data_IF_171589068023
#
_entry.id   IF_171589068023
#
_cell.length_a   1.000
_cell.length_b   1.000
_cell.length_c   1.000
_cell.angle_alpha   90.00
_cell.angle_beta   90.00
_cell.angle_gamma   90.00
#
_symmetry.space_group_name_H-M   'P 1'
#
loop_
_entity.id
_entity.type
_entity.pdbx_description
1 polymer ?
#
# COMPACT_ATOMS: atom_id res chain seq x y z
N UNK A 1 -10.22 18.84 -3.22
CA UNK A 1 -9.45 17.87 -4.23
C UNK A 1 -7.80 17.30 -3.23
N UNK A 2 -7.20 17.99 -2.58
CA UNK A 2 -6.43 17.65 -1.34
C UNK A 2 -6.69 16.17 -0.31
N UNK A 3 -8.08 16.92 0.07
CA UNK A 3 -8.84 15.65 1.12
C UNK A 3 -9.48 14.47 0.18
N UNK A 4 -9.97 14.51 -1.17
CA UNK A 4 -10.22 13.55 -1.67
C UNK A 4 -8.66 12.28 -1.76
N UNK A 5 -7.94 13.09 -2.19
CA UNK A 5 -6.57 12.21 -2.40
C UNK A 5 -6.11 11.41 -0.80
N UNK A 6 -6.49 12.28 0.35
CA UNK A 6 -6.10 11.61 1.07
C UNK A 6 -7.58 10.13 1.51
N UNK A 7 -8.32 10.34 1.67
CA UNK A 7 -9.49 9.46 1.87
C UNK A 7 -9.29 8.35 0.83
N UNK A 8 -8.96 8.36 -0.11
CA UNK A 8 -8.32 7.36 -1.25
C UNK A 8 -7.28 6.12 -1.19
N UNK A 9 -6.85 7.47 -0.74
CA UNK A 9 -4.90 6.63 -0.04
C UNK A 9 -5.70 5.97 1.20
N UNK A 10 -6.36 6.31 1.98
CA UNK A 10 -6.60 5.59 3.12
C UNK A 10 -7.61 4.95 2.83
N UNK A 11 -8.70 4.50 2.19
CA UNK A 11 -8.94 3.55 1.84
C UNK A 11 -8.65 2.24 1.10
N UNK A 12 -7.39 2.70 0.58
CA UNK A 12 -6.50 1.42 0.09
C UNK A 12 -5.71 1.05 1.31
N UNK A 13 -5.14 1.56 2.22
CA UNK A 13 -4.60 1.44 3.35
C UNK A 13 -5.32 0.67 4.80
N UNK A 14 -6.34 0.35 4.27
CA UNK A 14 -7.60 0.44 4.94
C UNK A 14 -7.84 -1.10 4.43
N UNK A 15 -7.94 -1.32 2.97
CA UNK A 15 -8.17 -2.31 2.09
C UNK A 15 -6.80 -3.37 1.98
N UNK A 16 -5.97 -2.92 2.17
CA UNK A 16 -4.98 -4.12 2.57
C UNK A 16 -4.77 -4.45 4.31
N UNK A 17 -5.38 -3.60 4.80
CA UNK A 17 -4.99 -4.42 6.54
C UNK A 17 -6.68 -5.22 6.57
N UNK A 18 -7.54 -4.96 5.83
CA UNK A 18 -8.29 -5.85 5.32
C UNK A 18 -8.05 -7.49 5.05
N UNK A 19 -7.28 -7.39 3.79
CA UNK A 19 -7.07 -7.88 3.08
C UNK A 19 -6.19 -9.10 4.12
N UNK A 20 -5.12 -8.50 4.62
CA UNK A 20 -4.32 -9.45 5.53
C UNK A 20 -4.91 -10.11 6.69
N UNK A 21 -5.75 -9.36 7.09
CA UNK A 21 -6.85 -9.85 8.36
C UNK A 21 -7.50 -11.22 7.83
N UNK A 22 -8.40 -11.19 6.44
CA UNK A 22 -8.58 -12.27 5.49
C UNK A 22 -7.93 -13.65 5.14
N UNK A 23 -6.35 -13.20 5.13
CA UNK A 23 -5.49 -13.73 4.68
C UNK A 23 -4.97 -14.67 5.68
N UNK A 24 -4.65 -13.79 7.20
CA UNK A 24 -4.65 -14.74 8.36
C UNK A 24 -5.93 -15.51 8.86
N UNK A 25 -6.88 -15.54 8.39
CA UNK A 25 -7.89 -16.45 8.92
C UNK A 25 -7.75 -17.87 8.34
N UNK A 26 -7.53 -17.31 6.68
CA UNK A 26 -7.30 -18.26 5.36
C UNK A 26 -6.51 -19.45 6.00
N UNK A 27 -5.08 -18.37 5.98
CA UNK A 27 -3.83 -20.27 6.70
C UNK A 27 -4.10 -20.74 7.75
N UNK A 28 -5.04 -19.90 8.99
CA UNK A 28 -5.50 -20.78 10.13
C UNK A 28 -6.37 -21.91 9.78
N UNK A 29 -6.85 -21.55 8.93
CA UNK A 29 -8.22 -22.28 8.24
C UNK A 29 -8.21 -23.32 7.06
N UNK A 30 -6.60 -23.28 7.07
CA UNK A 30 -5.98 -24.39 5.60
C UNK A 30 -6.29 -24.08 5.06
N UNK A 31 -7.13 -22.65 4.32
CA UNK A 31 -6.94 -22.83 2.62
C UNK A 31 -5.98 -21.46 2.39
N UNK A 32 -4.93 -22.30 2.17
CA UNK A 32 -3.58 -22.04 1.03
C UNK A 32 -3.85 -21.28 -0.57
N UNK A 33 -4.77 -21.29 -1.11
CA UNK A 33 -5.42 -20.92 -1.93
C UNK A 33 -5.85 -19.70 -1.96
N UNK A 34 -6.87 -19.11 -0.82
CA UNK A 34 -7.60 -18.14 -0.85
C UNK A 34 -6.34 -17.15 0.11
N UNK A 35 -5.42 -17.46 1.02
CA UNK A 35 -4.10 -16.61 1.18
C UNK A 35 -3.23 -16.56 0.01
N UNK A 36 -2.84 -17.04 -0.85
CA UNK A 36 -2.60 -16.58 -2.25
C UNK A 36 -3.36 -15.51 -2.90
N UNK A 37 -4.32 -15.99 -3.10
CA UNK A 37 -5.26 -15.07 -3.78
C UNK A 37 -5.10 -13.51 -3.19
N UNK A 38 -5.55 -13.41 -1.76
CA UNK A 38 -5.57 -12.21 -0.86
C UNK A 38 -4.38 -11.48 -1.28
N UNK A 39 -2.97 -12.04 -0.57
CA UNK A 39 -1.78 -11.31 -0.89
C UNK A 39 -1.13 -10.76 -2.61
N UNK A 40 -2.00 -11.43 -3.33
CA UNK A 40 -1.77 -11.06 -4.98
C UNK A 40 -3.25 -9.94 -4.91
N UNK A 41 -4.11 -9.84 -4.22
CA UNK A 41 -4.69 -8.67 -3.88
C UNK A 41 -4.31 -7.35 -3.61
N UNK A 42 -3.32 -7.80 -2.56
CA UNK A 42 -2.66 -6.63 -1.81
C UNK A 42 -1.79 -6.39 -2.62
N UNK A 43 -0.96 -6.84 -3.74
CA UNK A 43 -0.02 -6.53 -4.36
C UNK A 43 -0.30 -5.01 -5.77
N UNK A 44 -1.87 -6.10 -5.88
CA UNK A 44 -2.18 -5.42 -7.28
C UNK A 44 -2.73 -4.04 -6.86
N UNK A 45 -3.55 -3.69 -5.71
CA UNK A 45 -3.52 -2.53 -4.65
C UNK A 45 -2.07 -1.64 -5.26
N UNK A 46 -0.93 -2.05 -4.40
CA UNK A 46 -0.03 -1.10 -4.17
C UNK A 46 0.52 -1.13 -5.76
N UNK A 47 0.31 -1.75 -7.13
CA UNK A 47 0.33 -1.50 -8.04
C UNK A 47 -0.64 -0.62 -8.46
N UNK A 48 -1.36 -0.25 -8.09
CA UNK A 48 -2.39 1.02 -8.63
C UNK A 48 -2.36 1.86 -7.90
N UNK A 49 -1.44 2.29 -7.19
CA UNK A 49 -1.47 3.65 -6.16
C UNK A 49 -0.68 4.30 -7.08
N UNK A 50 0.08 4.76 -8.12
CA UNK A 50 0.41 5.67 -9.12
C UNK A 50 -0.45 5.92 -9.91
N UNK A 51 -1.48 5.16 -10.42
CA UNK A 51 -2.96 5.40 -11.08
C UNK A 51 -3.69 6.52 -9.99
N UNK A 52 -3.69 5.94 -9.27
CA UNK A 52 -4.53 5.97 -7.95
C UNK A 52 -4.09 7.51 -7.91
N UNK A 53 -3.33 8.14 -7.92
CA UNK A 53 -2.52 9.61 -7.17
C UNK A 53 -2.54 10.39 -8.37
N UNK A 54 -1.61 9.77 -9.65
CA UNK A 54 -1.68 10.70 -10.91
C UNK A 54 -2.69 11.73 -10.99
N UNK A 55 -4.13 11.47 -11.20
CA UNK A 55 -5.64 12.78 -11.44
C UNK A 55 -4.96 14.00 -10.11
N UNK A 56 -4.37 13.93 -9.38
CA UNK A 56 -4.14 14.42 -8.30
C UNK A 56 -3.02 15.37 -7.94
N UNK A 57 -1.72 14.96 -8.98
CA UNK A 57 -0.71 15.82 -8.73
C UNK A 57 -0.55 17.42 -9.04
N UNK A 58 -1.52 17.82 -10.26
CA UNK A 58 -1.51 18.97 -10.87
C UNK A 58 -2.41 20.16 -10.01
N UNK A 59 -2.93 19.36 -8.86
CA UNK A 59 -3.58 20.62 -8.41
C UNK A 59 -2.47 20.27 -6.49
N UNK A 60 -1.16 20.13 -6.52
CA UNK A 60 -0.28 19.80 -5.77
C UNK A 60 0.87 20.82 -5.95
N UNK A 61 1.78 21.51 -5.02
CA UNK A 61 3.04 22.27 -5.27
C UNK A 61 3.70 21.46 -5.66
N UNK A 62 4.49 21.54 -6.82
CA UNK A 62 5.66 20.59 -7.49
C UNK A 62 6.03 19.88 -6.67
N UNK A 63 7.13 20.67 -5.38
CA UNK A 63 7.93 19.84 -4.74
C UNK A 63 7.27 18.83 -3.56
N UNK A 64 5.67 18.84 -3.76
CA UNK A 64 5.11 18.16 -3.08
C UNK A 64 4.15 17.12 -4.22
N UNK A 65 4.28 17.10 -5.13
CA UNK A 65 3.68 16.49 -6.73
C UNK A 65 4.97 15.43 -6.64
N UNK A 66 5.69 15.91 -6.66
CA UNK A 66 6.92 15.15 -7.32
C UNK A 66 7.47 14.05 -6.41
N UNK A 67 7.61 14.20 -5.23
CA UNK A 67 8.03 13.59 -3.66
C UNK A 67 6.68 12.40 -3.49
N UNK A 68 5.66 12.62 -3.57
CA UNK A 68 4.37 12.11 -3.73
C UNK A 68 4.18 10.73 -5.04
N UNK A 69 4.68 10.96 -5.78
CA UNK A 69 4.86 10.59 -7.07
C UNK A 69 5.72 9.54 -7.05
N UNK A 70 6.93 9.81 -6.48
CA UNK A 70 7.97 8.93 -6.39
C UNK A 70 7.97 8.20 -5.74
N UNK A 71 7.15 8.53 -4.06
CA UNK A 71 6.88 7.73 -3.00
C UNK A 71 6.01 6.40 -3.71
N UNK A 72 4.51 6.66 -4.52
CA UNK A 72 3.63 6.05 -4.60
C UNK A 72 4.74 4.93 -6.02
N UNK A 73 5.22 5.29 -6.71
CA UNK A 73 6.41 4.59 -7.58
C UNK A 73 7.35 3.30 -6.44
N UNK A 74 7.46 3.95 -5.58
CA UNK A 74 8.36 3.04 -4.58
C UNK A 74 7.64 2.31 -4.35
N UNK A 75 6.71 2.69 -3.92
CA UNK A 75 5.76 1.12 -3.38
C UNK A 75 5.60 0.05 -4.59
N UNK A 76 4.96 0.74 -5.96
CA UNK A 76 4.61 -0.24 -6.88
C UNK A 76 5.76 -0.98 -7.30
N UNK A 77 7.04 -0.57 -7.54
CA UNK A 77 7.65 -1.37 -7.79
C UNK A 77 8.48 -2.28 -7.04
N UNK A 78 8.26 -1.99 -5.26
CA UNK A 78 8.60 -3.11 -4.62
C UNK A 78 7.30 -4.62 -4.56
N UNK A 79 6.28 -3.91 -5.07
CA UNK A 79 5.40 -4.93 -5.31
C UNK A 79 5.23 -5.44 -6.75
N UNK A 80 5.61 -5.21 -7.74
CA UNK A 80 5.95 -5.57 -9.07
C UNK A 80 6.54 -6.59 -9.02
N UNK A 81 8.64 -6.38 -8.06
CA UNK A 81 9.25 -7.15 -7.68
C UNK A 81 8.61 -8.26 -7.06
N UNK A 82 7.57 -8.21 -6.22
CA UNK A 82 7.29 -9.16 -4.99
C UNK A 82 6.47 -10.30 -6.01
N UNK A 83 5.26 -9.62 -7.17
CA UNK A 83 5.28 -10.40 -7.58
C UNK A 83 5.59 -10.96 -9.11
N UNK A 84 6.58 -10.60 -9.46
CA UNK A 84 7.68 -11.50 -10.30
C UNK A 84 8.09 -12.58 -10.19
N UNK A 85 8.51 -12.04 -8.72
CA UNK A 85 9.20 -13.08 -7.97
C UNK A 85 7.93 -14.76 -7.55
N UNK A 86 6.78 -14.39 -7.74
CA UNK A 86 6.04 -15.20 -7.30
C UNK A 86 6.19 -15.52 -5.91
N UNK A 87 6.65 -15.04 -5.21
CA UNK A 87 7.41 -15.15 -3.85
C UNK A 87 6.12 -14.69 -2.58
N UNK A 88 5.00 -15.32 -2.17
CA UNK A 88 4.40 -14.81 -1.10
C UNK A 88 5.11 -14.78 0.21
N UNK A 89 6.05 -15.01 0.74
CA UNK A 89 7.35 -14.41 1.63
C UNK A 89 7.64 -13.11 1.34
N UNK A 90 7.49 -12.40 0.22
CA UNK A 90 7.62 -11.17 -0.28
C UNK A 90 6.62 -9.85 -0.09
N UNK A 91 5.84 -10.81 -1.03
CA UNK A 91 4.39 -10.20 -0.82
C UNK A 91 3.30 -10.30 0.51
N UNK A 92 4.13 -10.83 1.82
CA UNK A 92 3.68 -11.34 3.10
C UNK A 92 3.86 -9.83 3.77
N UNK A 93 5.77 -9.61 3.44
CA UNK A 93 6.45 -8.48 3.92
C UNK A 93 6.45 -7.21 3.33
N UNK A 94 5.45 -7.07 2.15
CA UNK A 94 5.62 -5.27 1.63
C UNK A 94 4.81 -4.58 2.61
N UNK A 95 5.03 -3.35 2.57
CA UNK A 95 5.08 -2.13 3.82
C UNK A 95 5.31 -2.26 5.41
N UNK A 96 6.17 -3.38 5.76
CA UNK A 96 6.60 -3.89 6.84
C UNK A 96 8.18 -4.03 6.96
N UNK A 97 9.19 -3.21 7.33
CA UNK A 97 9.90 -2.99 7.37
C UNK A 97 10.63 -3.84 8.73
N UNK A 98 12.40 -3.88 8.88
CA UNK A 98 12.86 -5.27 9.57
C UNK A 98 12.25 -4.17 11.26
N UNK A 99 12.18 -3.20 11.31
CA UNK A 99 11.70 -2.89 12.86
C UNK A 99 10.60 -2.60 13.06
N UNK A 100 9.60 -3.12 12.17
CA UNK A 100 8.38 -3.10 12.38
C UNK A 100 7.63 -3.97 13.27
N UNK A 101 6.67 -3.49 14.29
CA UNK A 101 6.02 -4.29 15.76
C UNK A 101 4.35 -4.36 15.11
N UNK A 102 3.77 -5.40 15.93
CA UNK A 102 2.69 -5.34 15.71
C UNK A 102 1.73 -4.61 16.73
N UNK A 103 0.71 -3.94 15.83
CA UNK A 103 -0.15 -2.81 15.72
C UNK A 103 0.51 -1.64 15.67
N UNK A 104 1.64 -1.30 14.94
CA UNK A 104 2.62 0.06 14.54
C UNK A 104 1.88 0.13 13.04
N UNK A 105 1.63 1.74 12.97
CA UNK A 105 1.51 2.01 11.29
C UNK A 105 2.35 1.04 10.22
N UNK A 106 2.07 0.48 9.43
CA UNK A 106 2.72 0.36 8.20
C UNK A 106 3.31 1.12 7.21
N UNK A 107 4.07 0.89 6.54
CA UNK A 107 4.69 2.05 5.45
C UNK A 107 3.94 3.34 5.03
N UNK A 108 2.91 2.54 4.44
CA UNK A 108 1.79 3.16 3.51
C UNK A 108 0.87 4.16 4.36
N UNK A 109 0.61 3.33 5.61
CA UNK A 109 -0.10 4.22 6.87
C UNK A 109 0.84 5.68 7.09
N UNK A 110 2.05 5.07 7.26
CA UNK A 110 2.99 6.12 7.61
C UNK A 110 3.38 6.84 6.94
N UNK A 111 3.19 6.74 5.08
CA UNK A 111 3.30 7.87 4.13
C UNK A 111 2.57 8.94 4.07
N UNK A 112 0.66 8.12 4.60
CA UNK A 112 -0.20 8.87 4.29
C UNK A 112 -0.54 10.01 5.69
N UNK A 113 0.05 9.60 6.60
CA UNK A 113 0.36 10.21 8.28
C UNK A 113 1.15 11.67 7.74
N UNK A 114 2.08 11.89 6.84
CA UNK A 114 3.34 12.81 6.58
C UNK A 114 2.73 13.50 5.59
N UNK A 115 1.72 12.73 4.39
CA UNK A 115 1.42 13.82 3.35
C UNK A 115 0.24 14.73 4.14
N UNK A 116 -0.78 14.21 4.81
CA UNK A 116 -1.65 14.82 5.70
C UNK A 116 -0.99 15.92 6.46
N UNK A 117 -0.15 16.25 7.16
CA UNK A 117 0.53 17.18 7.96
C UNK A 117 1.16 17.88 6.73
N UNK A 118 1.31 17.76 5.80
CA UNK A 118 1.89 18.80 4.48
C UNK A 118 1.03 19.29 4.13
N UNK A 119 -0.14 18.59 3.40
CA UNK A 119 -1.00 19.36 3.03
C UNK A 119 -2.13 20.40 3.38
N UNK A 120 -2.02 20.27 5.01
CA UNK A 120 -2.49 21.36 5.72
C UNK A 120 -2.44 22.95 5.12
#
# INVERSE_FOLDING_TARGET
>A
MSRQLLDDLRQAAKRIRQVESEARTAIDGGDEARYRQLYAEKVDILLGLPDLVEPHLADLPEPLADRLALEVEGFAARAGSAKSLNSIFYMYALLYPDDYREGDPNDLERFIDRLESRIK
#
